data_IF_172471827700
#
_entry.id   IF_172471827700
#
_cell.length_a   1.000
_cell.length_b   1.000
_cell.length_c   1.000
_cell.angle_alpha   90.00
_cell.angle_beta   90.00
_cell.angle_gamma   90.00
#
_symmetry.space_group_name_H-M   'P 1'
#
loop_
_entity.id
_entity.type
_entity.pdbx_description
1 polymer ?
#
# COMPACT_ATOMS: atom_id res chain seq x y z
N UNK A 1 1.69 -22.67 -8.68
CA UNK A 1 1.05 -21.41 -7.83
C UNK A 1 1.21 -21.60 -6.49
N UNK A 2 1.69 -21.21 -6.24
CA UNK A 2 2.03 -20.61 -4.50
C UNK A 2 1.04 -19.81 -3.76
N UNK A 3 -0.52 -20.15 -3.50
CA UNK A 3 -0.94 -19.36 -2.72
C UNK A 3 -0.34 -18.86 -1.58
N UNK A 4 -0.14 -17.42 -1.76
CA UNK A 4 0.17 -16.65 -0.67
C UNK A 4 -0.48 -16.87 0.71
N UNK A 5 -0.58 -18.20 1.45
CA UNK A 5 -0.83 -18.47 2.57
C UNK A 5 -0.46 -17.47 3.62
N UNK A 6 -0.48 -15.87 3.53
CA UNK A 6 -0.03 -15.58 4.97
C UNK A 6 -1.52 -14.48 5.90
N UNK A 7 -1.38 -14.62 6.99
CA UNK A 7 -2.45 -14.37 7.76
C UNK A 7 -2.89 -12.36 7.47
N UNK A 8 -3.54 -11.77 7.27
CA UNK A 8 -3.33 -10.85 7.59
C UNK A 8 -3.29 -10.39 8.81
N UNK A 9 -2.33 -9.30 9.51
CA UNK A 9 -2.33 -8.92 10.38
C UNK A 9 -2.44 -7.35 10.98
N UNK A 10 -2.73 -6.58 12.61
CA UNK A 10 -2.97 -5.88 12.81
C UNK A 10 -1.69 -4.89 12.01
N UNK A 11 -1.60 -4.26 11.39
CA UNK A 11 -0.30 -3.37 11.41
C UNK A 11 -0.41 -2.05 11.69
N UNK A 12 0.26 -1.18 12.59
CA UNK A 12 0.04 0.07 12.84
C UNK A 12 1.14 1.19 11.86
N UNK A 13 0.11 1.15 10.83
CA UNK A 13 0.35 2.51 9.88
C UNK A 13 0.82 3.60 10.29
N UNK A 14 1.63 4.86 10.14
CA UNK A 14 1.63 6.12 10.68
C UNK A 14 0.55 6.86 10.02
N UNK A 15 -0.27 7.64 10.11
CA UNK A 15 -1.01 8.64 9.33
C UNK A 15 0.31 9.86 8.17
N UNK A 16 1.55 9.91 8.30
CA UNK A 16 2.07 10.44 7.67
C UNK A 16 2.26 9.71 6.59
N UNK A 17 2.64 8.33 6.93
CA UNK A 17 2.67 7.17 5.70
C UNK A 17 1.55 7.18 4.61
N UNK A 18 0.76 6.78 5.29
CA UNK A 18 -0.45 6.88 4.43
C UNK A 18 -0.62 8.56 3.79
N UNK A 19 -0.49 9.03 4.35
CA UNK A 19 -0.98 10.65 3.52
C UNK A 19 0.32 10.74 2.72
N UNK A 20 1.58 10.24 2.92
CA UNK A 20 2.60 10.37 1.59
C UNK A 20 2.10 9.51 0.79
N UNK A 21 1.90 8.24 0.45
CA UNK A 21 1.17 7.47 -0.18
C UNK A 21 0.24 8.15 -0.99
N UNK A 22 -0.97 8.94 -0.71
CA UNK A 22 -1.86 9.80 -0.97
C UNK A 22 -1.25 11.11 -1.37
N UNK A 23 -0.57 11.76 -1.13
CA UNK A 23 0.09 12.34 -2.02
C UNK A 23 0.69 11.51 -3.41
N UNK A 24 1.78 10.49 -2.79
CA UNK A 24 2.01 10.23 -4.43
C UNK A 24 1.03 9.67 -5.20
N UNK A 25 0.03 9.04 -4.93
CA UNK A 25 -0.46 8.61 -6.13
C UNK A 25 -1.37 9.78 -6.68
N UNK A 26 -1.72 10.62 -6.11
CA UNK A 26 -2.69 12.14 -6.32
C UNK A 26 -1.50 12.80 -7.49
N UNK A 27 -0.77 12.87 -7.59
CA UNK A 27 0.38 13.44 -8.80
C UNK A 27 1.06 11.87 -9.63
N UNK A 28 0.81 10.99 -9.58
CA UNK A 28 1.71 9.54 -9.62
C UNK A 28 3.25 9.82 -9.95
N UNK A 29 3.16 10.00 -8.74
CA UNK A 29 5.00 9.52 -8.13
C UNK A 29 5.10 8.47 -7.33
N UNK A 30 4.46 6.99 -7.80
CA UNK A 30 4.85 5.99 -7.48
C UNK A 30 5.85 5.40 -7.83
N UNK A 31 6.74 4.42 -7.03
CA UNK A 31 7.30 3.21 -7.98
C UNK A 31 6.75 2.09 -7.64
N UNK A 32 7.21 1.21 -8.12
CA UNK A 32 7.10 -0.57 -8.47
C UNK A 32 8.16 -1.15 -8.55
N UNK A 33 7.78 -2.06 -7.35
CA UNK A 33 8.76 -3.17 -7.03
C UNK A 33 7.97 -4.63 -7.04
N UNK A 34 8.40 -5.61 -8.05
CA UNK A 34 8.48 -6.91 -7.71
C UNK A 34 9.28 -7.72 -6.21
N UNK A 35 9.26 -7.71 -5.44
CA UNK A 35 9.36 -8.42 -4.36
C UNK A 35 9.82 -10.02 -4.23
N UNK A 36 10.78 -10.42 -3.81
CA UNK A 36 10.49 -11.89 -3.70
C UNK A 36 9.04 -12.60 -3.14
N UNK A 37 8.52 -12.33 -2.76
CA UNK A 37 6.65 -13.08 -2.80
C UNK A 37 6.49 -13.15 -4.14
N UNK A 38 6.71 -12.31 -5.05
CA UNK A 38 6.71 -12.69 -6.60
C UNK A 38 5.31 -11.57 -6.22
N UNK A 39 4.79 -10.48 -5.56
CA UNK A 39 4.38 -9.69 -5.44
C UNK A 39 4.66 -7.81 -5.87
N UNK A 40 4.03 -7.81 -6.88
CA UNK A 40 4.23 -6.15 -7.16
C UNK A 40 4.09 -5.53 -5.97
N UNK A 41 4.62 -4.25 -5.33
CA UNK A 41 4.30 -3.44 -4.54
C UNK A 41 4.56 -2.17 -5.27
N UNK A 42 3.95 -1.00 -4.73
CA UNK A 42 4.07 0.48 -4.93
C UNK A 42 4.36 1.15 -3.90
N UNK A 43 4.75 1.80 -3.76
CA UNK A 43 5.55 3.10 -3.14
C UNK A 43 6.16 4.50 -3.71
N UNK A 44 5.86 5.57 -2.67
CA UNK A 44 6.34 6.30 -2.93
C UNK A 44 7.24 7.20 -3.40
N UNK A 45 7.73 7.49 -4.72
CA UNK A 45 9.47 7.82 -5.06
C UNK A 45 10.04 8.84 -4.32
N UNK A 46 11.33 8.50 -3.78
CA UNK A 46 11.59 9.25 -3.11
C UNK A 46 12.25 9.10 -1.84
N UNK A 47 10.98 7.56 -1.35
CA UNK A 47 11.26 7.35 0.05
C UNK A 47 11.75 5.99 0.42
N UNK A 48 12.96 5.70 -0.68
CA UNK A 48 13.18 4.10 -0.57
C UNK A 48 14.22 3.82 0.64
N UNK A 49 15.04 5.20 1.09
CA UNK A 49 15.95 5.24 2.33
C UNK A 49 14.71 5.25 3.67
N UNK A 50 13.82 6.07 3.56
CA UNK A 50 12.76 6.06 4.69
C UNK A 50 11.93 5.06 5.03
N UNK A 51 11.62 5.29 6.41
CA UNK A 51 9.84 4.04 6.29
C UNK A 51 8.90 5.06 5.72
N UNK A 52 8.25 3.89 4.81
CA UNK A 52 7.04 4.07 3.60
C UNK A 52 6.37 2.99 3.82
N UNK A 53 5.35 3.50 3.40
CA UNK A 53 4.00 2.74 3.14
C UNK A 53 4.35 1.79 1.54
N UNK A 54 4.10 0.58 1.68
CA UNK A 54 3.76 0.02 0.49
C UNK A 54 2.75 -0.52 0.44
N UNK A 55 1.98 -0.84 -0.94
CA UNK A 55 0.66 -0.92 -1.42
C UNK A 55 0.70 -1.68 -2.48
N UNK A 56 0.32 -3.09 -2.52
CA UNK A 56 -0.50 -3.58 -3.41
C UNK A 56 -1.76 -4.14 -4.20
N UNK A 57 -2.05 -3.83 -5.25
CA UNK A 57 -3.44 -4.40 -5.96
C UNK A 57 -2.87 -5.54 -6.47
N UNK A 58 -4.04 -6.35 -5.52
CA UNK A 58 -4.22 -7.63 -4.98
C UNK A 58 -4.85 -8.11 -6.93
N UNK A 59 -4.63 -9.37 -7.70
CA UNK A 59 -5.18 -10.06 -8.67
C UNK A 59 -6.55 -10.32 -8.33
N UNK A 60 -7.57 -10.13 -9.08
CA UNK A 60 -9.11 -10.22 -8.53
C UNK A 60 -9.56 -8.69 -8.64
N UNK A 61 -8.91 -7.67 -7.83
CA UNK A 61 -9.11 -6.38 -7.36
C UNK A 61 -10.40 -6.08 -6.81
N UNK A 62 -10.62 -6.73 -6.15
CA UNK A 62 -11.15 -6.94 -4.50
C UNK A 62 -10.43 -6.41 -3.26
N UNK A 63 -9.53 -6.49 -2.96
CA UNK A 63 -8.42 -6.80 -1.91
C UNK A 63 -7.11 -5.59 -2.48
N UNK A 64 -6.74 -5.10 -1.27
CA UNK A 64 -5.54 -4.40 -1.83
C UNK A 64 -4.53 -4.42 -0.17
N UNK A 65 -3.39 -4.76 -0.53
CA UNK A 65 -3.03 -5.22 0.68
C UNK A 65 -1.72 -3.84 0.89
N UNK A 66 -1.56 -3.74 2.50
CA UNK A 66 -0.83 -2.89 2.83
C UNK A 66 0.18 -3.07 3.62
N UNK A 67 1.65 -2.70 3.59
CA UNK A 67 2.67 -3.13 4.99
C UNK A 67 3.98 -1.67 4.61
N UNK A 68 4.27 -2.01 5.66
CA UNK A 68 5.32 -0.88 6.45
C UNK A 68 6.50 -1.52 5.52
N UNK A 69 7.75 -0.91 4.63
CA UNK A 69 8.87 -0.90 4.52
C UNK A 69 9.67 -1.45 5.37
N UNK A 70 9.33 -1.05 6.78
CA UNK A 70 10.15 -1.21 7.95
C UNK A 70 9.94 -2.94 8.22
N UNK A 71 8.63 -3.16 8.24
CA UNK A 71 8.27 -5.08 8.40
C UNK A 71 7.64 -5.35 7.05
N UNK A 72 8.27 -5.77 6.06
CA UNK A 72 8.14 -6.70 4.92
C UNK A 72 6.88 -7.97 5.29
N UNK A 73 7.55 -8.55 6.12
CA UNK A 73 6.69 -9.89 6.40
C UNK A 73 5.27 -9.56 6.74
N UNK A 74 4.69 -8.74 7.43
CA UNK A 74 3.18 -8.49 7.91
C UNK A 74 2.33 -7.20 6.82
N UNK A 75 1.58 -7.93 6.80
CA UNK A 75 0.57 -6.79 6.16
C UNK A 75 -0.78 -6.69 6.62
N UNK A 76 -1.29 -5.73 6.35
CA UNK A 76 -3.33 -5.27 6.59
C UNK A 76 -3.73 -6.04 4.96
N UNK A 77 -5.12 -6.43 5.11
CA UNK A 77 -5.98 -6.39 3.97
C UNK A 77 -6.78 -5.31 4.07
N UNK A 78 -7.03 -4.70 2.96
CA UNK A 78 -8.03 -3.94 2.65
C UNK A 78 -9.32 -4.39 1.58
N UNK A 79 -10.28 -4.18 1.84
CA UNK A 79 -11.16 -4.43 0.79
C UNK A 79 -11.07 -3.16 -0.18
N UNK A 80 -10.96 -3.15 -1.79
CA UNK A 80 -11.02 -2.18 -2.54
C UNK A 80 -11.61 -0.84 -2.35
N UNK A 81 -13.20 -1.40 -1.32
CA UNK A 81 -13.67 -0.40 -1.00
C UNK A 81 -13.33 0.34 -0.01
N UNK A 82 -12.78 -0.16 1.10
CA UNK A 82 -11.86 0.25 2.12
C UNK A 82 -10.97 1.56 1.69
N UNK A 83 -10.02 0.94 0.77
CA UNK A 83 -8.91 1.36 -0.27
C UNK A 83 -9.57 3.21 -0.96
N UNK A 84 -10.98 2.55 -1.55
CA UNK A 84 -11.60 3.98 -2.17
C UNK A 84 -12.25 5.00 -0.81
N UNK A 85 -13.03 4.45 -0.07
CA UNK A 85 -13.29 5.22 0.87
C UNK A 85 -12.00 6.24 1.75
N UNK A 86 -10.74 5.70 2.13
CA UNK A 86 -10.38 6.02 2.50
C UNK A 86 -9.47 6.90 1.43
N UNK A 87 -8.96 6.86 0.71
CA UNK A 87 -8.50 7.61 -0.84
C UNK A 87 -9.14 8.77 -0.46
N UNK A 88 -10.75 8.63 -0.94
CA UNK A 88 -11.79 9.58 -1.07
C UNK A 88 -11.62 11.10 0.24
N UNK A 89 -10.95 10.32 1.33
CA UNK A 89 -10.98 10.78 2.55
C UNK A 89 -9.75 12.08 2.74
N UNK A 90 -8.69 11.25 1.66
CA UNK A 90 -7.20 12.59 1.46
C UNK A 90 -7.40 13.92 0.96
N UNK A 91 -6.88 14.26 2.03
CA UNK A 91 -7.08 15.92 1.24
C UNK A 91 -6.16 16.14 0.03
N UNK A 92 -6.81 16.77 -0.57
CA UNK A 92 -6.34 17.23 -2.53
C UNK A 92 -7.48 16.35 -3.59
N UNK A 93 -7.81 15.36 -3.20
CA UNK A 93 -8.81 14.75 -3.50
C UNK A 93 -10.06 15.82 -4.19
N UNK A 94 -9.90 16.66 -5.11
CA UNK A 94 -11.36 17.47 -5.10
C UNK A 94 -12.12 16.45 -5.85
N UNK A 95 -13.17 16.41 -5.39
CA UNK A 95 -14.66 15.88 -6.86
C UNK A 95 -14.37 15.66 -8.29
#
# INVERSE_FOLDING_TARGET
>A
MAGIEREPAEIRIPRAALDAMAAALSVRTVAMRTWPDGIEWMYPVGTWDEPHLEVALMPGGDEVWLRMSTDRSSFAVWTIQQWLDFAGDLPGMTP
#
